data_IF_636673016140
#
_entry.id   IF_636673016140
#
_cell.length_a   1.000
_cell.length_b   1.000
_cell.length_c   1.000
_cell.angle_alpha   90.00
_cell.angle_beta   90.00
_cell.angle_gamma   90.00
#
_symmetry.space_group_name_H-M   'P 1'
#
loop_
_entity.id
_entity.type
_entity.pdbx_description
1 polymer ?
#
# COMPACT_ATOMS: atom_id res chain seq x y z
N UNK A 1 16.69 12.98 -3.03
CA UNK A 1 16.13 11.53 -2.41
C UNK A 1 14.96 11.42 -1.76
N UNK A 2 14.13 11.26 -2.87
CA UNK A 2 12.67 10.73 -1.94
C UNK A 2 12.99 9.17 -1.25
N UNK A 3 12.37 9.69 -0.53
CA UNK A 3 11.11 8.48 0.04
C UNK A 3 9.72 8.19 0.30
N UNK A 4 9.44 6.97 -0.12
CA UNK A 4 7.88 6.72 -0.40
C UNK A 4 7.19 5.94 1.18
N UNK A 5 7.07 6.16 1.71
CA UNK A 5 5.99 5.48 2.97
C UNK A 5 4.79 5.05 2.21
N UNK A 6 4.64 3.51 1.90
CA UNK A 6 3.42 2.82 1.83
C UNK A 6 2.47 2.09 2.63
N UNK A 7 1.92 2.50 3.29
CA UNK A 7 0.86 1.90 4.90
C UNK A 7 -0.34 1.01 3.88
N UNK A 8 -0.62 -0.14 4.51
CA UNK A 8 -1.03 -1.00 3.20
C UNK A 8 -1.71 -1.94 4.56
N UNK A 9 -2.99 -2.43 4.18
CA UNK A 9 -3.39 -3.77 4.77
C UNK A 9 -2.79 -5.15 3.62
N UNK A 10 -2.45 -5.64 5.12
CA UNK A 10 -1.59 -7.23 4.81
C UNK A 10 -2.25 -7.93 3.99
N UNK A 11 -1.28 -8.95 3.12
CA UNK A 11 -2.24 -9.93 2.33
C UNK A 11 -1.54 -10.25 0.82
N UNK A 12 -1.11 -9.28 0.62
CA UNK A 12 -0.86 -9.10 -1.06
C UNK A 12 0.29 -9.76 -1.05
N UNK A 13 0.65 -10.94 -2.14
CA UNK A 13 1.86 -11.27 -2.46
C UNK A 13 2.94 -10.74 -2.95
N UNK A 14 4.08 -11.13 -2.59
CA UNK A 14 5.33 -10.78 -2.75
C UNK A 14 5.22 -9.62 -4.66
N UNK A 15 5.13 -10.72 -5.73
CA UNK A 15 4.34 -10.24 -6.92
C UNK A 15 3.75 -8.87 -6.75
N UNK A 16 2.80 -8.59 -6.64
CA UNK A 16 2.31 -7.57 -6.21
C UNK A 16 2.93 -6.50 -5.48
N UNK A 17 3.66 -6.67 -4.60
CA UNK A 17 4.16 -5.85 -4.03
C UNK A 17 5.66 -5.26 -4.94
N UNK A 18 6.24 -6.06 -5.25
CA UNK A 18 7.42 -5.89 -6.51
C UNK A 18 6.65 -5.21 -7.67
N UNK A 19 5.52 -4.99 -8.50
CA UNK A 19 5.18 -4.19 -9.31
C UNK A 19 4.57 -2.89 -8.83
N UNK A 20 4.33 -2.89 -7.17
CA UNK A 20 4.01 -1.80 -6.59
C UNK A 20 4.99 -0.95 -6.40
N UNK A 21 6.16 -1.49 -6.32
CA UNK A 21 7.75 -0.35 -5.57
C UNK A 21 8.09 0.20 -7.15
N UNK A 22 7.81 -1.16 -8.27
CA UNK A 22 8.21 -0.54 -9.76
C UNK A 22 7.34 0.62 -9.99
N UNK A 23 6.61 0.68 -10.02
CA UNK A 23 5.71 1.79 -10.40
C UNK A 23 5.41 2.81 -9.93
N UNK A 24 5.40 3.00 -8.42
CA UNK A 24 5.97 3.87 -7.45
C UNK A 24 7.47 4.57 -7.75
N UNK A 25 8.62 3.85 -8.36
CA UNK A 25 9.66 4.37 -8.56
C UNK A 25 9.33 4.98 -9.98
N UNK A 26 9.09 4.74 -10.96
CA UNK A 26 8.65 5.10 -12.14
C UNK A 26 7.81 6.53 -11.77
N UNK A 27 6.76 6.75 -11.13
CA UNK A 27 6.51 7.67 -11.00
C UNK A 27 6.74 9.16 -10.71
N UNK A 28 7.46 8.68 -9.33
CA UNK A 28 8.86 9.27 -8.53
C UNK A 28 9.67 9.53 -9.94
N UNK A 29 10.46 8.93 -10.38
CA UNK A 29 11.53 9.12 -11.71
C UNK A 29 10.65 10.33 -12.38
N UNK A 30 9.46 10.07 -13.09
CA UNK A 30 8.99 11.33 -14.21
C UNK A 30 8.47 12.26 -13.32
N UNK A 31 8.15 12.12 -12.36
CA UNK A 31 6.95 13.15 -12.06
C UNK A 31 8.17 14.60 -11.53
N UNK A 32 9.46 14.34 -11.14
CA UNK A 32 10.55 15.41 -10.57
C UNK A 32 11.85 15.09 -10.80
N UNK A 33 12.13 14.55 -11.92
CA UNK A 33 13.09 14.35 -12.75
C UNK A 33 14.34 13.64 -11.51
N UNK A 34 14.44 12.79 -11.14
CA UNK A 34 15.11 11.96 -10.05
C UNK A 34 15.93 11.00 -10.66
N UNK A 35 17.03 9.92 -10.62
CA UNK A 35 17.38 9.14 -10.93
C UNK A 35 16.71 8.00 -10.22
N UNK A 36 16.44 6.65 -10.64
CA UNK A 36 15.59 5.89 -9.71
C UNK A 36 16.10 5.29 -8.52
N UNK A 37 17.85 5.17 -8.60
CA UNK A 37 18.66 4.78 -7.55
C UNK A 37 18.59 5.57 -6.48
N UNK A 38 17.99 6.81 -6.42
CA UNK A 38 17.74 8.31 -5.30
C UNK A 38 16.35 7.58 -4.95
N UNK A 39 15.66 6.77 -5.04
CA UNK A 39 14.10 6.49 -4.92
C UNK A 39 13.86 5.33 -3.72
N UNK A 40 13.60 5.42 -2.51
CA UNK A 40 13.57 4.25 -1.44
C UNK A 40 11.64 4.12 -1.69
N UNK A 41 11.32 2.88 -1.40
CA UNK A 41 10.07 2.72 -1.46
C UNK A 41 9.74 1.94 -0.42
N UNK A 42 9.30 2.27 1.01
CA UNK A 42 9.08 1.18 2.28
C UNK A 42 7.32 0.91 2.20
N UNK A 43 7.14 -0.38 2.51
CA UNK A 43 5.66 -0.97 2.66
C UNK A 43 5.78 -1.28 3.57
N UNK A 44 4.99 -0.80 4.79
CA UNK A 44 4.50 -1.66 5.55
C UNK A 44 3.13 -2.04 6.16
N UNK A 45 3.02 -3.09 6.21
CA UNK A 45 1.31 -3.97 6.07
C UNK A 45 1.34 -4.00 7.68
N UNK A 46 -0.25 -4.01 7.70
CA UNK A 46 -0.81 -4.07 8.83
C UNK A 46 -1.94 -5.13 8.74
N UNK A 47 -2.61 -5.66 9.60
CA UNK A 47 -3.73 -6.50 9.64
C UNK A 47 -5.09 -5.22 10.17
N UNK A 48 -6.19 -5.90 9.34
CA UNK A 48 -7.50 -5.28 9.49
C UNK A 48 -7.53 -4.45 10.72
N UNK A 49 -7.46 -5.60 12.14
CA UNK A 49 -8.00 -5.29 13.49
C UNK A 49 -6.96 -4.36 13.83
N UNK A 50 -5.84 -4.00 13.46
CA UNK A 50 -4.99 -2.37 13.42
C UNK A 50 -4.98 -1.59 12.97
N UNK A 51 -6.07 -0.98 11.97
CA UNK A 51 -6.51 -0.18 11.51
C UNK A 51 -7.64 0.37 11.41
N UNK A 52 -8.44 2.01 11.63
CA UNK A 52 -9.34 2.20 12.00
C UNK A 52 -9.60 3.34 11.03
N UNK A 53 -10.87 3.36 10.48
CA UNK A 53 -11.21 5.14 9.85
C UNK A 53 -12.29 5.48 10.11
N UNK A 54 -12.81 6.45 10.68
CA UNK A 54 -13.79 7.37 10.66
C UNK A 54 -14.71 6.68 12.59
N UNK A 55 -13.35 6.04 13.23
CA UNK A 55 -13.86 5.63 14.66
C UNK A 55 -14.23 3.92 14.56
N UNK A 56 -13.88 2.91 13.15
CA UNK A 56 -14.77 1.91 13.02
C UNK A 56 -13.14 0.84 12.69
N UNK A 57 -12.74 0.05 12.69
CA UNK A 57 -11.86 -1.12 12.61
C UNK A 57 -12.16 -1.87 10.85
N UNK A 58 -11.05 -1.77 10.50
CA UNK A 58 -11.25 -2.18 8.79
C UNK A 58 -11.97 -3.66 9.28
N UNK A 59 -11.22 -4.19 10.44
CA UNK A 59 -11.80 -5.48 10.63
C UNK A 59 -13.51 -5.84 10.69
N UNK A 60 -13.95 -4.89 10.77
CA UNK A 60 -15.66 -4.63 11.03
C UNK A 60 -16.38 -4.08 10.47
N UNK A 61 -15.87 -3.24 9.49
CA UNK A 61 -16.28 -2.52 8.86
C UNK A 61 -16.48 -2.81 7.28
N UNK A 62 -14.78 -3.64 7.26
CA UNK A 62 -14.69 -4.25 5.72
C UNK A 62 -14.74 -5.78 5.64
N UNK A 63 -14.64 -6.44 6.68
CA UNK A 63 -14.62 -7.98 6.69
C UNK A 63 -13.02 -8.31 6.90
N UNK A 64 -13.17 -9.78 6.27
CA UNK A 64 -11.76 -10.31 6.22
C UNK A 64 -11.61 -10.20 4.93
N UNK A 65 -10.28 -9.87 4.80
CA UNK A 65 -9.15 -9.98 3.16
C UNK A 65 -8.58 -8.64 3.39
N UNK A 66 -8.55 -8.55 2.03
CA UNK A 66 -7.34 -7.01 1.49
C UNK A 66 -7.82 -6.36 0.27
N UNK A 67 -7.71 -5.35 -0.30
CA UNK A 67 -8.45 -4.41 -0.96
C UNK A 67 -10.10 -4.90 -1.61
N UNK A 68 -9.96 -5.22 -2.71
CA UNK A 68 -11.79 -5.04 -3.26
C UNK A 68 -12.09 -6.42 -2.99
N UNK A 69 -11.12 -7.80 -2.40
CA UNK A 69 -11.58 -8.84 -2.25
C UNK A 69 -12.80 -9.10 -0.56
N UNK A 70 -11.85 -8.04 0.34
CA UNK A 70 -12.47 -7.64 1.40
C UNK A 70 -13.16 -6.23 1.51
N UNK A 71 -14.03 -6.05 0.45
CA UNK A 71 -14.90 -5.01 0.97
C UNK A 71 -16.01 -6.17 0.48
N UNK A 72 -17.27 -6.12 1.78
CA UNK A 72 -18.53 -6.14 0.77
C UNK A 72 -18.96 -5.19 -0.15
N UNK A 73 -18.96 -5.41 -1.61
CA UNK A 73 -19.73 -5.16 -2.47
C UNK A 73 -21.48 -5.01 -2.32
N UNK A 74 -21.66 -3.55 -1.16
CA UNK A 74 -23.36 -3.05 -1.02
C UNK A 74 -23.35 -2.64 -2.83
#
# INVERSE_FOLDING_TARGET
MPVVSIKIVKGRSVEAKRELAKRVTDAVVQSIDVKPEWVTVVIEEYERENWATAGELHSDRLGPGFGKQGTHQT
#
